data_IF_016169979332
#
_entry.id   IF_016169979332
#
_cell.length_a   1.000
_cell.length_b   1.000
_cell.length_c   1.000
_cell.angle_alpha   90.00
_cell.angle_beta   90.00
_cell.angle_gamma   90.00
#
_symmetry.space_group_name_H-M   'P 1'
#
loop_
_entity.id
_entity.type
_entity.pdbx_description
1 polymer ?
#
# COMPACT_ATOMS: atom_id res chain seq x y z
N UNK A 1 -16.01 -33.09 -38.09
CA UNK A 1 -14.90 -33.17 -37.01
C UNK A 1 -14.15 -32.57 -37.07
N UNK A 2 -13.46 -31.69 -37.69
CA UNK A 2 -12.40 -30.53 -37.15
C UNK A 2 -12.81 -29.34 -36.87
N UNK A 3 -14.33 -28.95 -37.45
CA UNK A 3 -15.25 -27.71 -36.24
C UNK A 3 -15.41 -28.29 -34.91
N UNK A 4 -15.49 -29.27 -34.57
CA UNK A 4 -15.73 -29.59 -32.53
C UNK A 4 -14.82 -29.33 -32.32
N UNK A 5 -13.29 -29.58 -32.57
CA UNK A 5 -11.93 -29.81 -32.12
C UNK A 5 -11.95 -27.61 -32.10
N UNK A 6 -12.59 -26.56 -32.78
CA UNK A 6 -11.97 -25.23 -33.41
C UNK A 6 -12.79 -24.95 -31.95
N UNK A 7 -14.31 -25.35 -31.44
CA UNK A 7 -14.91 -24.69 -30.77
C UNK A 7 -14.51 -25.42 -29.13
N UNK A 8 -13.88 -26.40 -28.92
CA UNK A 8 -13.39 -26.99 -27.90
C UNK A 8 -11.75 -26.17 -27.60
N UNK A 9 -11.33 -25.50 -28.53
CA UNK A 9 -10.19 -24.60 -28.32
C UNK A 9 -10.46 -23.47 -27.83
N UNK A 10 -11.55 -22.61 -28.76
CA UNK A 10 -11.86 -21.71 -27.95
C UNK A 10 -12.82 -21.56 -26.86
N UNK A 11 -13.46 -22.80 -26.38
CA UNK A 11 -13.97 -22.28 -25.40
C UNK A 11 -13.17 -22.79 -23.70
N UNK A 12 -11.94 -23.32 -24.00
CA UNK A 12 -11.02 -23.66 -23.40
C UNK A 12 -9.78 -21.93 -23.09
N UNK A 13 -9.64 -21.81 -24.42
CA UNK A 13 -9.41 -19.87 -24.78
C UNK A 13 -9.87 -18.95 -23.25
N UNK A 14 -11.52 -19.02 -23.75
CA UNK A 14 -12.03 -18.24 -22.86
C UNK A 14 -12.18 -18.44 -21.15
N UNK A 15 -12.06 -19.43 -21.18
CA UNK A 15 -11.94 -19.99 -19.38
C UNK A 15 -10.62 -19.66 -18.80
N UNK A 16 -9.90 -19.23 -19.33
CA UNK A 16 -8.20 -19.07 -18.82
C UNK A 16 -8.19 -17.49 -18.92
N UNK A 17 -8.85 -16.90 -19.85
CA UNK A 17 -9.06 -15.24 -19.67
C UNK A 17 -9.59 -15.00 -18.53
N UNK A 18 -10.48 -15.77 -17.58
CA UNK A 18 -11.42 -15.39 -16.69
C UNK A 18 -10.73 -15.77 -15.24
N UNK A 19 -9.78 -16.12 -14.78
CA UNK A 19 -9.11 -16.65 -14.19
C UNK A 19 -8.34 -15.27 -13.03
N UNK A 20 -7.36 -14.55 -13.83
CA UNK A 20 -6.82 -13.67 -13.41
C UNK A 20 -7.37 -12.60 -12.47
N UNK A 21 -8.81 -12.42 -12.62
CA UNK A 21 -9.55 -11.07 -11.86
C UNK A 21 -9.43 -11.28 -10.81
N UNK A 22 -9.09 -12.49 -9.94
CA UNK A 22 -9.08 -12.53 -8.37
C UNK A 22 -8.15 -12.72 -7.70
N UNK A 23 -6.70 -12.23 -8.58
CA UNK A 23 -5.64 -13.15 -7.51
C UNK A 23 -5.14 -11.60 -6.33
N UNK A 24 -5.58 -10.61 -7.17
CA UNK A 24 -4.95 -8.84 -6.63
C UNK A 24 -5.75 -7.88 -5.48
N UNK A 25 -6.72 -8.49 -5.03
CA UNK A 25 -7.52 -8.04 -3.85
C UNK A 25 -7.07 -8.18 -2.66
N UNK A 26 -6.37 -6.97 -1.76
CA UNK A 26 -6.04 -7.03 -0.75
C UNK A 26 -7.07 -7.40 0.37
N UNK A 27 -6.75 -8.07 1.40
CA UNK A 27 -7.32 -8.13 2.39
C UNK A 27 -7.50 -7.23 3.90
N UNK A 28 -8.21 -6.89 4.23
CA UNK A 28 -8.49 -6.02 5.28
C UNK A 28 -7.41 -6.54 6.27
N UNK A 29 -7.08 -7.20 6.71
CA UNK A 29 -5.99 -7.70 7.84
C UNK A 29 -4.39 -7.60 6.82
N UNK A 30 -4.53 -7.60 5.55
CA UNK A 30 -3.24 -7.40 4.81
C UNK A 30 -3.09 -5.42 4.85
N UNK A 31 -4.06 -4.90 4.46
CA UNK A 31 -4.04 -3.58 4.40
C UNK A 31 -3.60 -2.93 5.79
N UNK A 32 -4.68 -3.63 6.87
CA UNK A 32 -4.30 -3.27 7.97
C UNK A 32 -2.48 -3.21 8.45
N UNK A 33 -2.42 -4.60 8.26
CA UNK A 33 -0.76 -4.92 8.89
C UNK A 33 0.22 -3.80 7.73
N UNK A 34 -0.57 -3.62 6.35
CA UNK A 34 0.64 -2.87 5.18
C UNK A 34 1.07 -1.78 5.83
N UNK A 35 0.40 -1.18 6.46
CA UNK A 35 0.09 0.30 6.75
C UNK A 35 0.92 0.89 7.95
N UNK A 36 0.51 -0.04 8.82
CA UNK A 36 1.64 -0.66 10.17
C UNK A 36 2.94 -0.80 9.84
N UNK A 37 3.45 -1.67 8.89
CA UNK A 37 4.79 -1.76 8.56
C UNK A 37 5.06 -0.41 7.56
N UNK A 38 4.06 0.01 7.47
CA UNK A 38 4.70 1.35 6.31
C UNK A 38 5.14 2.63 7.33
N UNK A 39 4.20 2.15 8.38
CA UNK A 39 5.06 3.93 9.05
C UNK A 39 5.43 3.19 10.46
N UNK A 40 6.29 2.01 10.92
CA UNK A 40 7.15 1.35 11.53
C UNK A 40 8.28 1.88 10.45
N UNK A 41 8.25 1.14 9.70
CA UNK A 41 9.50 1.79 8.55
C UNK A 41 9.73 3.23 8.88
N UNK A 42 9.06 4.25 8.37
CA UNK A 42 9.15 5.28 8.00
C UNK A 42 9.71 6.03 9.38
N UNK A 43 9.59 5.56 10.51
CA UNK A 43 9.83 5.72 12.37
C UNK A 43 11.50 5.28 12.00
N UNK A 44 11.39 4.13 12.05
CA UNK A 44 13.07 3.73 11.54
C UNK A 44 13.86 4.44 10.84
N UNK A 45 13.47 4.58 9.48
CA UNK A 45 13.96 5.86 8.60
C UNK A 45 14.40 7.01 8.89
N UNK A 46 13.51 7.63 9.36
CA UNK A 46 13.48 9.32 10.26
C UNK A 46 14.65 9.21 11.19
N UNK A 47 14.85 7.71 12.27
CA UNK A 47 16.11 7.99 12.90
C UNK A 47 17.26 7.83 12.41
N UNK A 48 17.56 7.10 11.00
CA UNK A 48 18.38 6.70 10.39
C UNK A 48 19.34 8.16 9.77
N UNK A 49 17.91 8.92 9.40
CA UNK A 49 18.16 9.97 8.88
C UNK A 49 19.06 11.11 9.91
N UNK A 50 18.06 10.84 10.83
CA UNK A 50 18.87 11.81 11.95
C UNK A 50 20.43 11.56 12.68
N UNK A 51 20.15 10.64 12.15
CA UNK A 51 21.62 10.06 12.85
C UNK A 51 23.24 10.13 11.89
N UNK A 52 22.31 10.37 10.57
CA UNK A 52 22.88 10.89 9.43
C UNK A 52 23.49 12.23 9.25
N UNK A 53 22.50 12.99 9.26
CA UNK A 53 22.54 14.40 9.24
C UNK A 53 23.47 14.33 10.40
N UNK A 54 23.73 14.79 11.57
CA UNK A 54 24.18 14.73 12.78
C UNK A 54 25.65 14.08 12.44
N UNK A 55 25.82 13.43 11.48
CA UNK A 55 27.02 13.13 10.84
C UNK A 55 27.61 13.72 10.02
N UNK A 56 27.03 14.43 9.16
CA UNK A 56 27.21 15.33 8.15
C UNK A 56 27.28 14.39 6.91
N UNK A 57 27.03 13.02 6.59
CA UNK A 57 26.31 11.84 5.73
C UNK A 57 25.00 12.11 4.74
N UNK A 58 24.69 13.36 4.02
CA UNK A 58 23.15 13.71 3.46
C UNK A 58 23.45 13.18 2.61
N UNK A 59 24.43 12.35 1.61
CA UNK A 59 24.28 11.90 0.43
C UNK A 59 23.40 9.99 0.99
N UNK A 60 24.09 9.72 2.06
CA UNK A 60 23.63 8.35 2.45
C UNK A 60 21.78 8.30 2.99
N UNK A 61 21.67 9.52 3.56
CA UNK A 61 20.16 10.42 4.02
C UNK A 61 19.23 10.65 3.10
N UNK A 62 19.46 10.60 1.98
CA UNK A 62 18.60 10.49 0.82
C UNK A 62 17.46 9.90 0.22
N UNK A 63 17.91 8.40 0.51
CA UNK A 63 17.67 7.10 -0.15
C UNK A 63 16.39 6.97 0.53
N UNK A 64 16.82 7.20 1.97
CA UNK A 64 15.65 6.68 3.24
C UNK A 64 14.85 7.99 3.12
N UNK A 65 15.05 9.42 3.07
CA UNK A 65 14.12 10.43 2.79
C UNK A 65 13.11 9.78 1.72
N UNK A 66 13.56 9.34 0.58
CA UNK A 66 12.66 9.32 -0.41
C UNK A 66 11.90 8.17 -0.15
N UNK A 67 12.40 7.05 0.34
CA UNK A 67 11.31 5.91 1.01
C UNK A 67 10.24 6.37 1.86
N UNK A 68 10.57 7.42 2.84
CA UNK A 68 9.21 8.48 3.38
C UNK A 68 8.82 8.69 2.40
N UNK A 69 9.04 8.89 1.55
CA UNK A 69 8.12 9.96 0.55
C UNK A 69 6.89 8.93 -0.05
N UNK A 70 7.84 7.91 -0.52
CA UNK A 70 7.02 6.88 -1.63
C UNK A 70 6.20 6.30 -0.43
N UNK A 71 6.21 5.89 0.93
CA UNK A 71 5.70 5.29 1.81
C UNK A 71 4.27 6.32 2.31
N UNK A 72 4.60 7.15 2.39
CA UNK A 72 3.52 8.50 2.55
C UNK A 72 2.48 8.38 1.12
N UNK A 73 3.25 8.65 -0.05
CA UNK A 73 2.17 7.91 -1.16
C UNK A 73 1.32 7.24 -1.39
N UNK A 74 1.86 5.89 -1.27
CA UNK A 74 1.49 4.88 -0.98
C UNK A 74 0.21 4.36 0.39
N UNK A 75 0.71 4.89 1.46
CA UNK A 75 -0.41 4.74 2.71
C UNK A 75 -1.36 5.94 2.30
N UNK A 76 -1.81 6.56 1.19
CA UNK A 76 -3.28 7.09 0.42
C UNK A 76 -4.44 6.04 0.18
N UNK A 77 -4.03 4.97 -0.41
CA UNK A 77 -4.78 3.71 -0.49
C UNK A 77 -4.82 2.88 0.64
N UNK A 78 -4.40 2.98 2.02
CA UNK A 78 -4.15 1.81 2.68
C UNK A 78 -5.14 2.15 4.18
N UNK A 79 -6.37 3.41 4.02
CA UNK A 79 -7.71 3.78 4.54
C UNK A 79 -8.97 3.28 4.12
N UNK A 80 -9.19 2.21 3.48
CA UNK A 80 -10.53 2.38 3.03
C UNK A 80 -11.62 1.75 4.16
N UNK A 81 -12.77 2.48 4.06
CA UNK A 81 -13.84 2.04 5.23
C UNK A 81 -13.58 0.76 5.82
N UNK A 82 -13.65 -0.24 5.36
CA UNK A 82 -13.65 -1.33 5.96
C UNK A 82 -13.05 -1.69 6.88
N UNK A 83 -11.58 -0.99 7.13
CA UNK A 83 -10.30 -0.92 7.76
C UNK A 83 -10.07 0.20 8.93
N UNK A 84 -11.60 0.28 9.76
CA UNK A 84 -11.70 1.21 10.76
C UNK A 84 -11.19 0.30 11.97
N UNK A 85 -11.70 -0.84 12.11
CA UNK A 85 -11.96 -1.79 13.23
C UNK A 85 -10.92 -3.07 12.92
N UNK A 86 -10.61 -3.68 13.90
CA UNK A 86 -10.14 -5.20 13.97
C UNK A 86 -8.14 -5.26 13.83
N UNK A 87 -7.51 -6.19 14.13
CA UNK A 87 -6.29 -6.74 13.51
C UNK A 87 -5.80 -5.56 14.74
N UNK A 88 -6.03 -5.12 15.72
CA UNK A 88 -5.16 -4.58 16.70
C UNK A 88 -4.87 -3.30 15.92
N UNK A 89 -5.79 -2.31 14.86
CA UNK A 89 -5.58 -1.02 14.56
C UNK A 89 -5.36 -0.41 15.70
N UNK A 90 -4.59 0.72 14.91
CA UNK A 90 -5.12 1.64 16.83
C UNK A 90 -5.34 3.50 16.05
N UNK A 91 -5.77 3.57 14.62
CA UNK A 91 -6.19 4.11 14.09
C UNK A 91 -7.37 5.03 14.68
N UNK A 92 -7.42 6.13 14.64
CA UNK A 92 -8.59 6.91 15.16
C UNK A 92 -9.54 6.95 13.90
N UNK A 93 -10.73 6.46 14.33
CA UNK A 93 -12.26 7.09 13.61
C UNK A 93 -12.33 8.42 12.66
N UNK A 94 -11.80 9.14 13.10
CA UNK A 94 -11.54 10.56 12.96
C UNK A 94 -10.81 10.63 11.38
N UNK A 95 -9.96 10.19 10.73
CA UNK A 95 -9.38 9.78 10.15
C UNK A 95 -10.27 9.78 8.67
N UNK A 96 -11.74 9.13 8.94
CA UNK A 96 -12.55 9.03 8.04
C UNK A 96 -13.57 10.04 7.86
N UNK A 97 -13.84 10.47 9.14
CA UNK A 97 -15.11 11.80 9.54
C UNK A 97 -14.34 12.95 8.42
N UNK A 98 -12.88 12.98 8.72
CA UNK A 98 -12.03 14.10 7.98
C UNK A 98 -11.14 13.57 6.91
N UNK A 99 -11.61 12.69 5.98
CA UNK A 99 -10.90 12.13 4.87
C UNK A 99 -10.15 12.90 3.90
N UNK A 100 -10.55 14.14 3.78
CA UNK A 100 -10.02 15.17 2.70
C UNK A 100 -8.80 15.75 3.15
N UNK A 101 -9.27 15.85 4.37
CA UNK A 101 -8.18 16.46 5.58
C UNK A 101 -6.83 15.69 5.12
N UNK A 102 -7.19 14.35 6.11
CA UNK A 102 -6.02 13.33 5.96
C UNK A 102 -5.39 13.31 4.68
N UNK A 103 -5.70 13.12 4.05
CA UNK A 103 -5.09 13.09 2.50
C UNK A 103 -4.33 14.17 2.03
N UNK A 104 -4.62 15.08 2.53
CA UNK A 104 -4.00 16.34 2.40
C UNK A 104 -2.62 16.47 2.86
N UNK A 105 -2.57 16.13 4.52
CA UNK A 105 -1.78 15.80 5.17
C UNK A 105 -0.70 14.59 4.90
N UNK A 106 -1.14 13.65 4.26
CA UNK A 106 -0.20 13.17 3.72
C UNK A 106 0.43 13.60 3.05
N UNK A 107 0.01 13.94 1.76
CA UNK A 107 0.71 14.17 0.48
C UNK A 107 1.61 15.19 0.90
N UNK A 108 1.36 16.13 1.74
CA UNK A 108 2.16 17.33 2.33
C UNK A 108 3.52 16.79 3.43
N UNK A 109 3.04 15.55 3.71
CA UNK A 109 4.49 14.86 4.62
C UNK A 109 5.02 14.28 3.27
N UNK A 110 4.59 14.43 2.43
CA UNK A 110 5.60 13.18 1.16
C UNK A 110 6.35 14.44 0.30
#
# INVERSE_FOLDING_TARGET
>A
MKQKIKILQIIIFIFFISFPFYANAMTVEEIIKGRKAMFSENYQNAKKISILLKSKRIEEAKPLMKKISDNYIKLLDYFPENTKEGFKTGVLPSIWENKDEFNALMKKAS
#
